data_IF_205924905840
#
_entry.id   IF_205924905840
#
_cell.length_a   1.000
_cell.length_b   1.000
_cell.length_c   1.000
_cell.angle_alpha   90.00
_cell.angle_beta   90.00
_cell.angle_gamma   90.00
#
_symmetry.space_group_name_H-M   'P 1'
#
loop_
_entity.id
_entity.type
_entity.pdbx_description
1 polymer ?
#
# COMPACT_ATOMS: atom_id res chain seq x y z
N UNK A 1 13.11 -6.18 10.65
CA UNK A 1 12.27 -4.84 10.38
C UNK A 1 11.05 -5.44 10.07
N UNK A 2 9.74 -4.79 9.95
CA UNK A 2 8.31 -5.11 9.97
C UNK A 2 7.70 -3.98 8.94
N UNK A 3 6.69 -3.91 8.18
CA UNK A 3 5.69 -3.71 7.31
C UNK A 3 4.20 -3.74 8.03
N UNK A 4 3.50 -2.60 8.25
CA UNK A 4 2.50 -2.50 8.25
C UNK A 4 1.75 -1.77 7.07
N UNK A 5 0.81 -3.14 6.36
CA UNK A 5 0.05 -2.35 5.22
C UNK A 5 -1.53 -2.79 5.17
N UNK A 6 -1.56 -1.56 4.88
CA UNK A 6 -3.29 -0.64 4.82
C UNK A 6 -3.56 -1.12 3.66
N UNK A 7 -4.50 -2.39 3.03
CA UNK A 7 -5.44 -2.19 2.05
C UNK A 7 -6.46 -1.32 2.11
N UNK A 8 -7.03 -0.56 0.72
CA UNK A 8 -8.01 0.18 0.71
C UNK A 8 -8.55 -0.81 -1.24
N UNK A 9 -10.02 -0.78 -1.15
CA UNK A 9 -11.23 -1.02 -2.41
C UNK A 9 -11.34 0.70 -2.20
N UNK A 10 -11.23 0.84 -3.62
CA UNK A 10 -12.08 2.06 -4.68
C UNK A 10 -13.45 2.25 -4.64
N UNK A 11 -14.23 3.00 -3.48
CA UNK A 11 -15.72 2.51 -3.90
C UNK A 11 -16.19 3.62 -4.90
N UNK A 12 -15.98 4.92 -4.85
CA UNK A 12 -16.07 5.57 -5.92
C UNK A 12 -15.41 6.64 -6.12
N UNK A 13 -15.33 8.06 -7.37
CA UNK A 13 -14.52 9.35 -7.55
C UNK A 13 -15.76 10.00 -7.96
N UNK A 14 -14.70 11.50 -7.83
CA UNK A 14 -15.92 12.18 -8.82
C UNK A 14 -15.11 13.63 -8.71
N UNK A 15 -15.04 14.05 -9.90
CA UNK A 15 -14.23 15.23 -9.79
C UNK A 15 -12.54 14.80 -9.85
N UNK A 16 -11.82 15.32 -9.05
CA UNK A 16 -10.30 15.23 -8.50
C UNK A 16 -10.33 14.70 -7.08
N UNK A 17 -11.55 13.96 -6.57
CA UNK A 17 -12.03 13.29 -5.69
C UNK A 17 -11.92 11.31 -6.15
N UNK A 18 -11.14 11.05 -4.63
CA UNK A 18 -11.77 9.48 -4.79
C UNK A 18 -11.65 8.58 -3.25
N UNK A 19 -13.02 8.04 -3.32
CA UNK A 19 -13.42 7.54 -1.87
C UNK A 19 -12.76 6.37 -1.70
N UNK A 20 -11.75 6.05 -0.90
CA UNK A 20 -11.33 4.86 -0.51
C UNK A 20 -12.01 3.99 0.67
N UNK A 21 -12.26 3.10 0.77
CA UNK A 21 -12.82 2.13 1.99
C UNK A 21 -11.50 1.06 2.55
N UNK A 22 -11.30 1.23 3.83
CA UNK A 22 -10.02 0.40 4.12
C UNK A 22 -10.60 -1.54 4.63
N UNK A 23 -10.29 -2.02 3.57
CA UNK A 23 -10.84 -3.78 3.80
C UNK A 23 -9.94 -4.55 4.48
N UNK A 24 -8.76 -4.12 4.77
CA UNK A 24 -7.62 -5.44 5.58
C UNK A 24 -6.35 -4.66 5.95
N UNK A 25 -5.88 -5.20 7.18
CA UNK A 25 -4.35 -5.05 7.54
C UNK A 25 -3.17 -6.17 7.09
N UNK A 26 -2.35 -5.98 6.88
CA UNK A 26 -1.34 -7.35 6.76
C UNK A 26 -0.30 -6.99 7.41
N UNK A 27 0.36 -7.40 8.75
CA UNK A 27 1.90 -7.31 9.17
C UNK A 27 2.55 -8.46 8.64
N UNK A 28 3.44 -7.37 8.07
CA UNK A 28 4.59 -8.34 7.13
C UNK A 28 6.04 -8.55 8.04
N UNK A 29 6.30 -9.23 8.74
CA UNK A 29 7.69 -9.32 9.51
C UNK A 29 8.74 -9.45 8.26
N UNK A 30 10.31 -9.38 8.90
CA UNK A 30 11.39 -10.13 8.00
C UNK A 30 11.18 -11.56 7.35
N UNK A 31 11.54 -11.58 5.82
CA UNK A 31 11.28 -12.58 5.23
C UNK A 31 9.92 -12.91 4.76
N UNK A 32 9.02 -12.61 5.23
CA UNK A 32 7.62 -12.28 4.77
C UNK A 32 7.77 -11.87 3.41
N UNK A 33 6.79 -12.95 2.15
CA UNK A 33 6.61 -11.97 0.95
C UNK A 33 5.02 -12.33 0.62
N UNK A 34 4.25 -11.16 -0.41
CA UNK A 34 2.76 -11.53 -0.88
C UNK A 34 3.04 -10.91 -2.15
N UNK A 35 1.38 -10.46 -2.81
CA UNK A 35 1.28 -9.53 -3.56
C UNK A 35 0.58 -9.03 -3.25
N UNK A 36 0.35 -7.68 -3.74
CA UNK A 36 -0.37 -6.12 -3.93
C UNK A 36 -0.64 -6.47 -5.45
N UNK A 37 -1.89 -6.96 -6.02
CA UNK A 37 -2.34 -7.18 -7.30
C UNK A 37 -3.69 -7.23 -7.03
N UNK A 38 -4.46 -6.43 -8.56
CA UNK A 38 -5.49 -6.34 -8.54
C UNK A 38 -6.21 -7.62 -7.85
N UNK A 39 -7.87 -7.35 -7.26
CA UNK A 39 -8.41 -6.30 -6.88
C UNK A 39 -7.74 -5.33 -6.21
N UNK A 40 -7.01 -5.72 -4.70
CA UNK A 40 -6.61 -5.29 -3.73
C UNK A 40 -5.04 -3.89 -3.98
N UNK A 41 -4.96 -3.43 -5.18
CA UNK A 41 -3.58 -3.01 -5.58
C UNK A 41 -3.87 -1.80 -4.69
N UNK A 42 -4.66 -1.04 -4.14
CA UNK A 42 -4.85 0.42 -3.43
C UNK A 42 -4.01 0.28 -2.04
N UNK A 43 -2.96 0.56 -1.54
CA UNK A 43 -2.09 0.10 -0.40
C UNK A 43 -1.85 1.48 0.11
N UNK A 44 -1.40 1.64 1.40
CA UNK A 44 -0.32 2.30 2.21
C UNK A 44 0.52 1.29 2.70
N UNK A 45 1.91 1.35 2.69
CA UNK A 45 2.94 1.00 3.49
C UNK A 45 3.87 1.66 4.50
N UNK A 46 3.70 1.51 5.81
CA UNK A 46 4.48 2.18 7.02
C UNK A 46 5.87 1.09 7.69
N UNK A 47 6.86 1.89 7.95
CA UNK A 47 7.20 1.16 8.86
C UNK A 47 6.62 1.60 9.98
N UNK A 48 6.44 0.22 10.94
CA UNK A 48 5.77 0.64 12.33
C UNK A 48 6.60 0.87 13.65
N UNK A 49 7.80 1.22 13.27
CA UNK A 49 9.09 1.12 14.53
C UNK A 49 9.74 2.71 14.16
N UNK A 50 9.57 3.17 15.49
CA UNK A 50 10.24 4.58 15.49
C UNK A 50 11.41 4.67 15.53
N UNK A 51 11.70 3.74 15.84
CA UNK A 51 13.26 4.16 16.58
C UNK A 51 14.27 2.92 15.52
N UNK A 52 13.97 2.10 14.17
CA UNK A 52 14.59 0.93 13.77
C UNK A 52 14.15 1.63 11.99
N UNK A 53 15.13 1.29 11.46
CA UNK A 53 15.11 1.25 9.50
C UNK A 53 14.31 -0.27 9.13
N UNK A 54 13.22 -0.13 8.30
CA UNK A 54 12.79 -1.43 7.54
C UNK A 54 12.91 -1.27 6.03
N UNK A 55 13.48 -2.15 6.15
CA UNK A 55 13.66 -2.62 4.29
C UNK A 55 12.59 -3.31 3.65
N UNK A 56 12.14 -3.51 2.44
CA UNK A 56 11.28 -4.32 1.71
C UNK A 56 11.97 -4.01 0.30
N UNK A 57 11.40 -5.62 -0.38
CA UNK A 57 11.93 -5.56 -1.74
C UNK A 57 10.92 -5.68 -2.50
N UNK A 58 10.83 -4.92 -3.74
CA UNK A 58 9.32 -5.23 -4.29
C UNK A 58 9.96 -5.39 -5.86
N UNK A 59 9.32 -6.45 -6.49
CA UNK A 59 9.56 -7.25 -7.55
C UNK A 59 8.41 -7.04 -8.85
N UNK A 60 8.53 -5.83 -9.74
CA UNK A 60 7.72 -5.63 -11.00
C UNK A 60 8.06 -6.64 -12.31
N UNK A 61 7.64 -7.27 -12.40
CA UNK A 61 7.96 -8.00 -13.59
C UNK A 61 7.65 -7.22 -14.89
N UNK A 62 7.90 -5.72 -14.99
CA UNK A 62 7.98 -4.99 -16.11
C UNK A 62 8.25 -3.56 -15.23
N UNK A 63 8.46 -3.02 -16.11
CA UNK A 63 9.37 -1.38 -15.72
C UNK A 63 7.66 -0.77 -15.41
N UNK A 64 7.79 -0.17 -14.01
CA UNK A 64 6.65 0.66 -13.48
C UNK A 64 6.82 1.92 -13.73
N UNK A 65 6.25 2.32 -14.95
CA UNK A 65 6.49 3.79 -15.90
C UNK A 65 5.64 4.67 -14.69
N UNK A 66 4.53 4.34 -14.24
CA UNK A 66 3.50 5.57 -13.86
C UNK A 66 2.73 4.35 -12.66
N UNK A 67 2.92 5.46 -11.60
CA UNK A 67 1.39 5.05 -10.16
C UNK A 67 0.58 6.31 -10.09
N UNK A 68 -0.27 6.26 -9.55
CA UNK A 68 -1.15 7.47 -8.80
C UNK A 68 -0.78 7.23 -7.77
N UNK A 69 -0.81 8.36 -6.80
CA UNK A 69 -0.73 8.51 -5.10
C UNK A 69 -1.94 9.39 -5.16
N UNK A 70 -2.33 9.04 -3.80
CA UNK A 70 -3.46 9.58 -2.59
C UNK A 70 -3.01 10.31 -1.61
N UNK A 71 -3.68 11.55 -1.35
CA UNK A 71 -3.41 12.04 -0.21
C UNK A 71 -4.60 11.95 0.41
N UNK A 72 -5.13 12.08 2.07
CA UNK A 72 -6.16 12.08 2.61
C UNK A 72 -6.00 13.57 2.41
N UNK A 73 -7.89 13.81 2.19
CA UNK A 73 -8.21 15.02 2.54
C UNK A 73 -8.05 15.94 3.65
N UNK A 74 -7.96 17.18 3.83
CA UNK A 74 -7.77 18.22 4.86
C UNK A 74 -9.10 17.95 6.16
#
# INVERSE_FOLDING_TARGET
GALDIQQYDLQDHSDERWQFSAIGSIHAAAGSAGSLIPPHEYHSIRNPSDDAVTVSLHVYAGPMLRCSVFQPLP
#
